data_IF_170879779904
#
_entry.id   IF_170879779904
#
_cell.length_a   1.000
_cell.length_b   1.000
_cell.length_c   1.000
_cell.angle_alpha   90.00
_cell.angle_beta   90.00
_cell.angle_gamma   90.00
#
_symmetry.space_group_name_H-M   'P 1'
#
loop_
_entity.id
_entity.type
_entity.pdbx_description
1 polymer ?
#
# COMPACT_ATOMS: atom_id res chain seq x y z
N UNK A 1 20.36 26.71 9.64
CA UNK A 1 19.41 25.58 9.65
C UNK A 1 19.84 24.66 9.41
N UNK A 2 20.46 23.34 9.96
CA UNK A 2 20.72 21.69 9.31
C UNK A 2 19.78 20.65 9.18
N UNK A 3 19.35 19.91 8.86
CA UNK A 3 18.16 18.67 8.84
C UNK A 3 18.62 17.88 8.63
N UNK A 4 19.09 16.69 9.14
CA UNK A 4 19.68 15.21 8.73
C UNK A 4 18.40 14.46 9.15
N UNK A 5 17.52 13.43 7.78
CA UNK A 5 17.00 12.04 7.90
C UNK A 5 18.06 11.01 7.53
N UNK A 6 17.89 10.21 8.27
CA UNK A 6 18.34 8.74 7.78
C UNK A 6 17.16 7.76 8.00
N UNK A 7 17.31 6.84 6.84
CA UNK A 7 16.24 5.90 7.09
C UNK A 7 16.54 4.31 6.97
N UNK A 8 16.88 3.71 7.48
CA UNK A 8 17.68 2.11 7.34
C UNK A 8 16.48 1.38 7.39
N UNK A 9 16.66 0.42 6.25
CA UNK A 9 15.02 -0.92 5.90
C UNK A 9 15.65 -2.07 6.08
N UNK A 10 15.77 -2.45 7.13
CA UNK A 10 16.46 -4.07 7.22
C UNK A 10 14.67 -5.17 6.92
N UNK A 11 14.93 -6.23 5.96
CA UNK A 11 14.09 -6.93 5.58
C UNK A 11 14.44 -8.55 5.45
N UNK A 12 14.12 -9.63 5.33
CA UNK A 12 13.99 -10.79 4.86
C UNK A 12 12.61 -11.31 3.91
N UNK A 13 13.23 -11.85 3.05
CA UNK A 13 12.73 -12.97 2.08
C UNK A 13 12.91 -14.24 1.95
N UNK A 14 11.98 -15.11 2.10
CA UNK A 14 11.78 -16.25 1.33
C UNK A 14 10.81 -16.28 0.44
N UNK A 15 11.35 -17.75 -0.66
CA UNK A 15 10.38 -17.90 -1.45
C UNK A 15 10.86 -19.12 -2.33
N UNK A 16 9.80 -20.31 -2.46
CA UNK A 16 9.13 -21.14 -3.26
C UNK A 16 8.47 -21.10 -3.91
N UNK A 17 8.39 -22.06 -5.47
CA UNK A 17 8.32 -22.11 -6.65
C UNK A 17 8.07 -23.80 -6.72
N UNK A 18 6.74 -23.95 -7.01
CA UNK A 18 6.53 -25.44 -7.06
C UNK A 18 5.71 -25.66 -8.94
N UNK A 19 6.39 -26.09 -9.56
CA UNK A 19 5.70 -26.54 -11.25
C UNK A 19 5.86 -28.01 -10.76
N UNK A 20 4.33 -28.41 -10.43
CA UNK A 20 4.41 -29.95 -10.85
C UNK A 20 4.49 -30.54 -12.02
N UNK A 21 4.85 -31.86 -12.04
CA UNK A 21 5.18 -32.53 -13.68
C UNK A 21 3.83 -33.03 -13.98
N UNK A 22 3.25 -33.19 -15.01
CA UNK A 22 1.75 -33.57 -15.26
C UNK A 22 1.73 -34.74 -15.97
N UNK A 23 1.69 -35.94 -16.38
CA UNK A 23 1.93 -37.38 -17.22
C UNK A 23 0.87 -36.62 -18.59
N UNK A 24 0.13 -36.03 -18.92
CA UNK A 24 -0.51 -35.27 -20.08
C UNK A 24 -0.36 -33.55 -19.60
N UNK A 25 0.63 -33.63 -20.94
CA UNK A 25 0.96 -32.40 -21.13
C UNK A 25 0.16 -31.33 -21.67
N UNK A 26 -1.36 -31.37 -21.71
CA UNK A 26 -2.31 -30.47 -21.78
C UNK A 26 -2.26 -29.84 -20.22
N UNK A 27 -1.74 -29.95 -19.30
CA UNK A 27 -1.97 -29.13 -18.35
C UNK A 27 -0.46 -28.44 -17.32
N UNK A 28 -0.48 -27.32 -17.33
CA UNK A 28 0.44 -27.06 -16.67
C UNK A 28 0.18 -26.17 -15.49
N UNK A 29 0.92 -26.01 -14.81
CA UNK A 29 1.07 -25.37 -13.21
C UNK A 29 2.04 -24.80 -12.89
N UNK A 30 2.23 -23.51 -12.10
CA UNK A 30 3.12 -23.02 -11.03
C UNK A 30 2.60 -22.24 -10.10
N UNK A 31 2.89 -23.08 -8.87
CA UNK A 31 2.56 -22.05 -7.70
C UNK A 31 4.13 -21.47 -6.81
N UNK A 32 3.86 -20.12 -6.09
CA UNK A 32 4.25 -19.72 -5.88
C UNK A 32 3.97 -19.03 -4.35
N UNK A 33 4.97 -19.08 -3.60
CA UNK A 33 4.47 -19.32 -1.63
C UNK A 33 5.89 -18.25 -1.75
N UNK A 34 5.29 -16.91 -0.98
CA UNK A 34 6.40 -15.97 -0.56
C UNK A 34 6.48 -15.52 0.77
N UNK A 35 7.15 -15.48 1.67
CA UNK A 35 7.28 -14.49 2.99
C UNK A 35 8.21 -13.56 3.25
N UNK A 36 7.46 -12.66 3.53
CA UNK A 36 8.49 -11.05 3.77
C UNK A 36 8.26 -10.83 4.58
N UNK A 37 9.23 -10.31 5.91
CA UNK A 37 9.69 -9.15 6.48
C UNK A 37 10.27 -7.95 6.69
N UNK A 38 10.03 -6.85 7.10
CA UNK A 38 10.65 -5.83 6.94
C UNK A 38 10.26 -5.14 8.20
N UNK A 39 11.47 -4.32 8.66
CA UNK A 39 11.75 -3.22 9.60
C UNK A 39 11.90 -2.04 9.24
N UNK A 40 11.30 -0.95 9.15
CA UNK A 40 12.09 0.63 9.11
C UNK A 40 12.38 1.52 10.13
N UNK A 41 13.31 1.99 10.33
CA UNK A 41 13.91 2.76 11.32
C UNK A 41 13.60 4.02 10.32
N UNK A 42 13.51 5.23 10.90
CA UNK A 42 13.78 6.74 10.85
C UNK A 42 14.36 7.46 11.72
N UNK A 43 14.71 8.90 11.61
CA UNK A 43 15.51 9.15 12.44
C UNK A 43 15.40 10.46 11.94
N UNK A 44 15.15 11.15 12.76
CA UNK A 44 15.10 12.89 11.72
C UNK A 44 15.97 13.28 12.64
N UNK A 45 16.60 14.50 12.48
CA UNK A 45 17.31 15.27 13.46
C UNK A 45 17.22 16.84 13.06
N UNK A 46 17.04 17.57 13.90
CA UNK A 46 16.77 19.25 12.59
C UNK A 46 17.29 20.15 14.49
N UNK A 47 18.31 21.06 13.27
CA UNK A 47 19.34 22.23 14.39
C UNK A 47 18.88 23.27 13.59
N UNK A 48 18.62 24.54 14.30
CA UNK A 48 18.34 25.63 13.88
C UNK A 48 18.81 26.60 14.94
N UNK A 49 19.61 27.62 14.59
CA UNK A 49 20.47 28.77 15.18
C UNK A 49 20.28 29.94 14.01
N UNK A 50 19.90 30.77 15.12
CA UNK A 50 19.83 32.21 14.25
C UNK A 50 20.86 33.01 14.84
N UNK A 51 21.64 33.62 13.70
CA UNK A 51 23.19 34.67 14.83
C UNK A 51 23.97 33.73 14.65
N UNK A 52 24.59 33.21 13.83
CA UNK A 52 26.02 32.66 13.87
C UNK A 52 26.75 33.21 13.96
N UNK A 53 28.20 33.38 14.63
CA UNK A 53 29.08 33.96 14.64
C UNK A 53 29.95 34.25 13.58
N UNK A 54 30.51 35.53 12.78
CA UNK A 54 31.67 35.51 11.62
C UNK A 54 32.08 34.07 11.42
N UNK A 55 32.38 33.75 10.51
CA UNK A 55 33.29 32.16 10.14
C UNK A 55 32.55 31.18 10.67
N UNK A 56 31.22 30.70 11.44
CA UNK A 56 30.46 29.70 11.52
C UNK A 56 29.56 29.61 10.37
N UNK A 57 29.35 28.67 9.70
CA UNK A 57 28.31 28.00 8.77
C UNK A 57 27.70 26.83 8.82
N UNK A 58 28.00 26.42 10.10
CA UNK A 58 26.98 25.45 11.07
C UNK A 58 26.45 25.48 11.94
N UNK A 59 24.88 25.19 12.51
CA UNK A 59 24.60 25.46 13.88
C UNK A 59 25.30 24.45 14.77
N UNK A 60 25.71 23.27 13.91
CA UNK A 60 26.82 22.14 15.06
C UNK A 60 27.96 22.24 14.87
N UNK A 61 28.24 23.11 14.77
CA UNK A 61 30.41 23.78 14.20
C UNK A 61 30.80 23.74 16.17
N UNK A 62 32.19 23.22 16.35
CA UNK A 62 32.53 24.00 17.81
C UNK A 62 32.53 25.37 17.43
N UNK A 63 31.63 26.48 18.66
CA UNK A 63 32.21 27.17 18.69
C UNK A 63 30.69 28.42 18.23
N UNK A 64 29.76 27.19 17.79
CA UNK A 64 28.19 27.53 17.58
C UNK A 64 27.75 28.07 19.30
N UNK A 65 26.46 28.81 18.91
CA UNK A 65 26.18 29.32 20.48
C UNK A 65 25.02 28.42 21.04
N UNK A 66 25.21 28.36 22.57
CA UNK A 66 24.63 27.66 23.34
C UNK A 66 22.90 27.00 22.44
N UNK A 67 22.02 25.98 23.04
CA UNK A 67 21.04 26.27 22.96
C UNK A 67 20.04 27.19 23.41
N UNK A 68 19.37 28.14 22.81
CA UNK A 68 17.76 28.82 23.08
C UNK A 68 16.43 28.55 22.84
N UNK A 69 15.66 27.93 24.03
CA UNK A 69 14.45 28.12 23.67
C UNK A 69 13.81 28.70 22.65
N UNK A 70 14.17 30.21 22.54
CA UNK A 70 13.36 31.48 22.06
C UNK A 70 14.37 31.49 20.52
N UNK A 71 15.29 31.22 20.36
CA UNK A 71 16.51 31.84 19.37
C UNK A 71 16.48 30.85 18.33
N UNK A 72 17.08 29.37 19.09
CA UNK A 72 17.85 28.05 18.34
C UNK A 72 16.44 27.02 19.08
N UNK A 73 16.71 26.45 17.57
CA UNK A 73 16.02 25.43 17.28
C UNK A 73 16.18 23.84 17.70
N UNK A 74 15.97 22.72 18.44
CA UNK A 74 16.75 21.31 18.32
C UNK A 74 15.59 20.66 18.23
N UNK A 75 14.82 19.65 17.59
CA UNK A 75 14.17 18.68 16.89
C UNK A 75 14.84 17.38 16.75
N UNK A 76 14.45 16.14 17.39
CA UNK A 76 14.91 14.85 16.83
C UNK A 76 13.59 14.20 16.84
N UNK A 77 13.12 12.77 15.90
CA UNK A 77 11.99 11.99 16.15
C UNK A 77 12.50 10.83 15.39
N UNK A 78 12.26 9.77 16.13
CA UNK A 78 12.51 8.16 15.91
C UNK A 78 11.13 7.37 15.91
N UNK A 79 11.23 7.16 14.29
CA UNK A 79 10.00 6.60 14.17
C UNK A 79 10.40 5.06 13.58
N UNK A 80 9.38 3.86 14.21
CA UNK A 80 9.79 2.54 13.80
C UNK A 80 8.73 1.64 13.06
N UNK A 81 8.67 1.21 12.21
CA UNK A 81 7.21 0.26 11.10
C UNK A 81 8.19 -1.06 10.83
N UNK A 82 6.86 -2.31 11.21
CA UNK A 82 7.13 -3.59 10.54
C UNK A 82 6.38 -3.82 10.00
N UNK A 83 6.47 -4.72 9.08
CA UNK A 83 5.69 -5.08 7.85
C UNK A 83 5.95 -6.31 7.90
N UNK A 84 4.69 -7.05 7.12
CA UNK A 84 5.15 -8.68 6.76
C UNK A 84 3.98 -9.15 6.06
N UNK A 85 4.56 -9.95 5.13
CA UNK A 85 3.08 -10.71 4.25
C UNK A 85 3.81 -12.03 4.30
N UNK A 86 2.87 -12.94 3.66
CA UNK A 86 2.56 -13.92 3.35
C UNK A 86 1.53 -14.05 1.55
N UNK A 87 2.18 -14.18 0.89
CA UNK A 87 1.80 -14.38 -0.71
C UNK A 87 1.50 -15.75 -1.46
N UNK A 88 0.32 -15.70 -1.57
CA UNK A 88 0.29 -17.60 -2.37
C UNK A 88 -0.34 -16.90 -3.51
N UNK A 89 0.66 -17.38 -4.90
CA UNK A 89 0.31 -17.17 -5.91
C UNK A 89 0.09 -17.97 -7.02
N UNK A 90 -1.00 -18.58 -7.97
CA UNK A 90 -1.12 -20.00 -8.54
C UNK A 90 -1.72 -19.38 -9.75
N UNK A 91 -0.92 -20.35 -10.71
CA UNK A 91 -1.39 -20.30 -12.28
C UNK A 91 -1.28 -21.52 -12.89
N UNK A 92 -2.32 -22.02 -13.68
CA UNK A 92 -2.87 -22.99 -14.05
C UNK A 92 -3.14 -22.90 -15.62
N UNK A 93 -2.41 -23.61 -17.00
CA UNK A 93 -3.33 -23.77 -17.85
C UNK A 93 -3.74 -25.16 -18.14
N UNK A 94 -4.59 -25.33 -19.16
CA UNK A 94 -5.15 -26.21 -19.72
C UNK A 94 -5.62 -26.42 -21.70
N UNK A 95 -4.26 -27.01 -22.03
CA UNK A 95 -3.93 -27.28 -23.26
C UNK A 95 -3.62 -25.64 -24.00
N UNK A 96 -3.06 -24.66 -23.45
CA UNK A 96 -3.11 -23.57 -23.96
C UNK A 96 -4.01 -22.90 -23.96
N UNK A 97 -5.14 -23.34 -23.90
CA UNK A 97 -6.75 -22.34 -24.36
C UNK A 97 -7.26 -21.90 -22.77
N UNK A 98 -7.24 -22.24 -21.86
CA UNK A 98 -7.75 -22.27 -20.52
C UNK A 98 -6.63 -22.01 -19.53
N UNK A 99 -6.87 -20.48 -18.92
CA UNK A 99 -6.24 -20.47 -18.06
C UNK A 99 -6.88 -19.46 -16.74
N UNK A 100 -6.59 -19.81 -15.45
CA UNK A 100 -6.55 -19.97 -14.17
C UNK A 100 -5.53 -19.08 -13.76
N UNK A 101 -5.84 -17.94 -12.89
CA UNK A 101 -4.98 -17.63 -11.96
C UNK A 101 -6.01 -17.34 -10.32
N UNK A 102 -4.91 -17.79 -9.66
CA UNK A 102 -5.58 -17.22 -8.09
C UNK A 102 -4.34 -17.05 -6.92
N UNK A 103 -5.17 -15.63 -6.49
CA UNK A 103 -3.79 -15.12 -5.14
C UNK A 103 -4.27 -14.77 -4.05
N UNK A 104 -3.90 -15.26 -3.04
CA UNK A 104 -4.27 -14.57 -1.62
C UNK A 104 -3.09 -13.73 -0.83
N UNK A 105 -3.24 -12.54 -0.45
CA UNK A 105 -2.34 -12.58 -0.23
C UNK A 105 -2.92 -12.06 1.56
N UNK A 106 -1.78 -12.36 2.38
CA UNK A 106 -2.37 -11.80 4.30
C UNK A 106 -1.20 -10.60 4.24
N UNK A 107 -1.21 -9.63 4.62
CA UNK A 107 -0.65 -8.15 5.44
C UNK A 107 -0.68 -8.29 6.59
N UNK A 108 0.30 -7.62 7.27
CA UNK A 108 0.56 -7.49 8.61
C UNK A 108 1.17 -6.24 8.54
N UNK A 109 1.39 -5.23 9.32
CA UNK A 109 1.64 -4.06 9.94
C UNK A 109 1.38 -3.35 11.07
N UNK A 110 2.63 -2.82 11.49
CA UNK A 110 2.31 -2.11 13.29
C UNK A 110 1.72 -1.16 12.80
N UNK A 111 1.32 -0.42 12.13
CA UNK A 111 0.50 1.09 11.79
C UNK A 111 -0.38 0.76 12.55
N UNK A 112 -1.56 -0.21 12.41
CA UNK A 112 -2.93 -0.58 13.03
C UNK A 112 -3.05 -1.51 14.23
N UNK A 113 -3.76 -1.21 14.95
CA UNK A 113 -4.31 -1.37 16.18
C UNK A 113 -4.26 -3.17 16.53
N UNK A 114 -3.85 -3.83 17.48
CA UNK A 114 -3.86 -5.30 18.00
C UNK A 114 -4.96 -6.29 16.87
N UNK A 115 -5.89 -5.65 17.34
CA UNK A 115 -6.99 -5.92 16.16
C UNK A 115 -7.21 -6.13 14.92
N UNK A 116 -6.47 -5.28 14.06
CA UNK A 116 -6.38 -4.70 13.04
C UNK A 116 -5.52 -4.79 12.07
N UNK A 117 -4.30 -5.57 12.28
CA UNK A 117 -3.02 -5.60 11.91
C UNK A 117 -2.93 -6.11 10.34
N UNK A 118 -3.86 -7.78 10.64
CA UNK A 118 -3.80 -8.73 9.48
C UNK A 118 -5.62 -8.35 8.39
N UNK A 119 -4.94 -8.33 6.86
CA UNK A 119 -5.79 -8.00 6.32
C UNK A 119 -5.27 -9.21 5.28
N UNK A 120 -6.51 -9.62 4.72
CA UNK A 120 -6.71 -10.51 4.01
C UNK A 120 -6.97 -9.77 2.41
N UNK A 121 -6.31 -10.36 1.22
CA UNK A 121 -6.49 -9.92 -0.19
C UNK A 121 -6.14 -10.98 -0.92
N UNK A 122 -7.50 -12.00 -1.12
CA UNK A 122 -8.03 -12.34 -2.56
C UNK A 122 -7.54 -12.14 -3.74
N UNK A 123 -7.42 -12.90 -4.86
CA UNK A 123 -7.67 -12.63 -6.21
C UNK A 123 -7.92 -13.71 -6.98
N UNK A 124 -8.64 -13.98 -8.23
CA UNK A 124 -8.71 -14.53 -8.98
C UNK A 124 -8.51 -13.82 -10.52
N UNK A 125 -8.18 -14.70 -11.43
CA UNK A 125 -8.06 -14.75 -12.57
C UNK A 125 -8.34 -15.20 -13.98
N UNK A 126 -8.95 -15.41 -14.90
CA UNK A 126 -9.37 -16.22 -15.91
C UNK A 126 -9.24 -15.31 -17.39
N UNK A 127 -8.79 -16.34 -18.22
CA UNK A 127 -8.77 -15.88 -19.54
C UNK A 127 -8.96 -17.54 -20.41
N UNK A 128 -9.14 -16.75 -21.71
CA UNK A 128 -9.92 -17.93 -22.61
C UNK A 128 -9.82 -18.06 -24.15
N UNK A 129 -8.74 -18.57 -24.47
CA UNK A 129 -7.99 -18.44 -26.18
C UNK A 129 -9.60 -18.79 -26.90
N UNK A 130 -10.53 -17.99 -26.98
CA UNK A 130 -11.17 -18.75 -27.79
C UNK A 130 -11.01 -19.14 -29.30
N UNK A 131 -10.34 -18.70 -29.93
CA UNK A 131 -9.22 -18.52 -31.26
C UNK A 131 -8.49 -19.97 -31.71
N UNK A 132 -8.22 -20.79 -30.50
CA UNK A 132 -7.30 -21.41 -30.14
C UNK A 132 -8.04 -22.80 -30.05
N UNK A 133 -9.82 -22.92 -29.99
CA UNK A 133 -10.59 -23.95 -30.12
C UNK A 133 -10.82 -24.27 -31.74
N UNK A 134 -11.43 -25.79 -31.84
CA UNK A 134 -11.22 -26.19 -32.77
C UNK A 134 -12.63 -26.04 -33.93
N UNK A 135 -13.82 -25.59 -32.80
CA UNK A 135 -14.63 -25.03 -33.88
C UNK A 135 -14.13 -23.40 -34.17
N UNK A 136 -13.30 -22.89 -33.80
CA UNK A 136 -12.84 -21.42 -34.39
C UNK A 136 -12.48 -21.90 -35.79
N UNK A 137 -11.67 -22.77 -36.36
CA UNK A 137 -10.95 -23.06 -37.28
C UNK A 137 -11.50 -22.29 -38.48
N UNK A 138 -12.68 -22.14 -39.06
CA UNK A 138 -13.27 -21.76 -39.99
C UNK A 138 -13.26 -20.06 -39.94
N UNK A 139 -13.06 -19.59 -38.84
CA UNK A 139 -13.43 -17.87 -39.04
C UNK A 139 -11.81 -17.67 -38.49
N UNK A 140 -10.61 -18.63 -38.36
CA UNK A 140 -9.12 -17.75 -38.56
C UNK A 140 -8.36 -17.21 -39.08
N UNK A 141 -8.93 -17.41 -40.80
CA UNK A 141 -8.78 -16.67 -41.71
C UNK A 141 -9.16 -15.55 -41.31
N UNK A 142 -10.03 -14.97 -40.85
CA UNK A 142 -10.74 -13.64 -40.72
C UNK A 142 -10.26 -12.84 -39.11
N UNK A 143 -10.73 -13.85 -38.47
CA UNK A 143 -9.64 -12.95 -37.12
C UNK A 143 -8.89 -14.16 -36.55
N UNK A 144 -7.76 -13.75 -36.04
CA UNK A 144 -6.47 -14.56 -35.84
C UNK A 144 -6.40 -14.53 -34.49
N UNK A 145 -7.01 -13.90 -34.15
CA UNK A 145 -7.30 -13.85 -31.86
C UNK A 145 -8.17 -13.32 -31.58
N UNK A 146 -8.91 -14.17 -30.70
CA UNK A 146 -9.72 -13.76 -29.42
C UNK A 146 -10.05 -14.49 -28.85
N UNK A 147 -9.31 -13.69 -27.60
CA UNK A 147 -9.64 -13.52 -25.83
C UNK A 147 -9.93 -13.14 -25.41
N UNK A 148 -10.80 -14.24 -24.76
CA UNK A 148 -11.68 -13.86 -23.66
C UNK A 148 -10.76 -13.46 -21.88
N UNK A 149 -11.43 -12.30 -21.03
CA UNK A 149 -10.35 -12.64 -19.56
C UNK A 149 -11.71 -11.16 -18.71
N UNK A 150 -11.86 -12.06 -17.53
CA UNK A 150 -11.80 -11.61 -16.44
C UNK A 150 -10.82 -11.74 -15.48
N UNK A 151 -11.02 -11.05 -14.26
CA UNK A 151 -10.58 -11.22 -13.08
C UNK A 151 -10.65 -10.17 -11.96
N UNK A 152 -10.79 -10.74 -10.95
CA UNK A 152 -11.28 -9.88 -9.42
C UNK A 152 -10.60 -9.83 -8.05
N UNK A 153 -10.25 -8.78 -7.35
CA UNK A 153 -9.27 -8.91 -6.73
C UNK A 153 -9.66 -7.97 -5.74
N UNK A 154 -9.07 -8.04 -4.78
CA UNK A 154 -8.75 -7.27 -3.54
C UNK A 154 -7.75 -6.64 -3.10
N UNK A 155 -7.52 -5.02 -3.19
CA UNK A 155 -5.89 -4.77 -2.54
C UNK A 155 -6.60 -3.54 -1.49
N UNK A 156 -4.86 -3.62 -0.69
CA UNK A 156 -5.72 -2.69 0.63
C UNK A 156 -4.76 -1.89 0.71
N UNK A 157 -4.98 -0.47 1.69
CA UNK A 157 -3.64 0.38 1.58
C UNK A 157 -4.07 0.91 3.46
N UNK A 158 -2.70 0.64 3.69
CA UNK A 158 -2.20 1.24 5.24
C UNK A 158 -2.28 2.52 5.14
N UNK A 159 -2.57 3.11 6.51
CA UNK A 159 -2.05 4.79 6.56
C UNK A 159 -0.54 4.94 6.53
N UNK A 160 0.47 6.11 6.35
CA UNK A 160 1.18 6.88 5.95
C UNK A 160 1.67 6.83 7.08
N UNK A 161 1.35 7.30 8.73
CA UNK A 161 1.36 7.39 9.75
C UNK A 161 1.45 6.20 10.24
N UNK A 162 2.61 6.67 11.59
CA UNK A 162 3.24 5.14 12.36
C UNK A 162 2.45 5.94 14.14
N UNK A 163 2.25 4.46 14.68
CA UNK A 163 1.73 4.66 16.12
C UNK A 163 0.25 5.10 16.44
N UNK A 164 -0.64 5.67 15.43
CA UNK A 164 -1.78 6.06 15.85
C UNK A 164 -2.79 5.44 16.53
N UNK A 165 -2.55 4.06 16.99
CA UNK A 165 -3.02 3.19 18.27
C UNK A 165 -2.56 3.95 19.27
N UNK A 166 -1.36 4.76 19.67
CA UNK A 166 -1.34 4.84 21.20
C UNK A 166 -1.74 6.06 20.87
N UNK A 167 -1.47 6.77 22.35
CA UNK A 167 -2.32 8.30 22.98
C UNK A 167 -0.66 8.87 22.70
N UNK A 168 -0.56 9.78 22.20
CA UNK A 168 -0.08 10.97 21.99
C UNK A 168 0.36 12.10 23.35
N UNK A 169 1.00 12.41 23.42
CA UNK A 169 1.28 13.50 24.54
C UNK A 169 2.72 14.84 24.01
N UNK A 170 1.83 15.97 24.40
CA UNK A 170 2.43 16.93 24.19
C UNK A 170 3.08 17.42 25.68
N UNK A 171 3.98 17.52 25.49
CA UNK A 171 4.53 17.88 26.96
C UNK A 171 4.81 19.40 26.90
N UNK A 172 4.60 20.28 26.03
CA UNK A 172 4.85 21.87 25.43
C UNK A 172 3.54 22.42 25.67
N UNK A 173 2.60 21.77 26.15
CA UNK A 173 1.10 22.62 26.29
C UNK A 173 1.04 23.43 26.99
N UNK A 174 1.90 24.11 27.50
CA UNK A 174 1.82 24.89 28.49
C UNK A 174 2.70 24.96 30.07
N UNK A 175 2.63 26.02 30.65
CA UNK A 175 3.20 25.69 31.90
C UNK A 175 2.00 26.31 32.97
N UNK A 176 2.47 25.45 34.23
CA UNK A 176 1.37 25.69 35.26
C UNK A 176 2.17 25.86 36.72
N UNK A 177 2.80 27.57 36.76
CA UNK A 177 3.10 27.65 38.08
C UNK A 177 5.03 27.14 37.88
N UNK A 178 5.44 27.20 36.99
CA UNK A 178 6.26 27.24 36.73
C UNK A 178 6.68 26.06 36.11
N UNK A 179 6.04 24.51 36.04
CA UNK A 179 5.79 23.40 36.00
C UNK A 179 5.49 22.91 34.15
N UNK A 180 6.21 22.47 34.05
CA UNK A 180 5.51 21.96 32.67
C UNK A 180 4.12 21.28 32.44
N UNK A 181 3.20 21.51 31.73
CA UNK A 181 2.24 20.67 31.75
C UNK A 181 2.11 19.50 30.50
N UNK A 182 1.31 19.17 30.60
CA UNK A 182 1.15 17.27 29.28
C UNK A 182 0.02 17.97 28.44
N UNK A 183 -0.43 17.93 27.56
CA UNK A 183 -1.87 17.86 26.87
C UNK A 183 -1.27 16.59 26.72
N UNK A 184 -2.95 15.67 25.95
CA UNK A 184 -3.15 15.07 24.96
C UNK A 184 -2.85 15.00 23.35
N UNK A 185 -2.21 15.17 22.43
CA UNK A 185 -1.90 15.61 21.09
C UNK A 185 -2.54 14.99 20.32
N UNK A 186 -3.23 13.64 20.36
CA UNK A 186 -4.17 12.76 19.42
C UNK A 186 -4.65 11.87 20.28
N UNK A 187 -5.60 11.56 19.28
CA UNK A 187 -6.89 10.39 20.19
C UNK A 187 -6.16 9.42 19.40
N UNK A 188 -6.24 8.01 20.30
CA UNK A 188 -5.52 6.76 20.12
C UNK A 188 -6.49 6.30 18.94
N UNK A 189 -6.47 5.58 17.94
CA UNK A 189 -7.63 5.11 16.60
C UNK A 189 -7.28 3.97 16.98
N UNK A 190 -8.08 3.33 17.68
CA UNK A 190 -7.92 1.91 17.73
C UNK A 190 -8.60 0.55 16.90
N UNK A 191 -9.59 1.32 16.52
CA UNK A 191 -10.64 0.36 15.53
C UNK A 191 -10.24 1.27 13.83
N UNK A 192 -8.80 2.11 13.53
CA UNK A 192 -8.28 2.13 12.25
C UNK A 192 -8.32 0.91 11.22
N UNK A 193 -9.39 0.75 10.51
CA UNK A 193 -8.72 -0.54 9.77
C UNK A 193 -8.30 -0.31 8.11
N UNK A 194 -7.93 -1.39 7.64
CA UNK A 194 -7.15 -1.27 5.97
C UNK A 194 -8.39 -0.35 5.04
N UNK A 195 -7.89 0.41 4.49
CA UNK A 195 -9.08 0.77 3.13
C UNK A 195 -8.58 -0.37 2.24
N UNK A 196 -9.45 -0.65 1.71
CA UNK A 196 -9.88 -1.94 0.41
C UNK A 196 -10.43 -1.80 -0.91
N UNK A 197 -9.71 -1.57 -1.77
CA UNK A 197 -10.39 -1.79 -2.92
C UNK A 197 -10.88 -3.13 -3.56
N UNK A 198 -11.90 -3.68 -3.99
CA UNK A 198 -12.72 -4.38 -4.92
C UNK A 198 -12.74 -4.16 -6.15
N UNK A 199 -11.85 -4.60 -7.42
CA UNK A 199 -11.72 -4.83 -8.38
C UNK A 199 -12.04 -6.21 -9.35
N UNK A 200 -13.20 -5.22 -10.59
CA UNK A 200 -14.11 -6.62 -11.17
C UNK A 200 -13.49 -6.09 -12.25
N UNK A 201 -12.68 -6.77 -13.72
CA UNK A 201 -12.34 -6.59 -14.94
C UNK A 201 -12.98 -7.71 -15.72
N UNK A 202 -13.50 -7.47 -17.02
CA UNK A 202 -14.05 -7.84 -17.85
C UNK A 202 -13.09 -7.22 -19.29
N UNK A 203 -12.93 -8.27 -19.75
CA UNK A 203 -12.03 -7.89 -21.38
C UNK A 203 -12.01 -8.83 -22.47
N UNK A 204 -11.85 -8.36 -23.76
CA UNK A 204 -11.69 -9.22 -24.75
C UNK A 204 -10.35 -8.88 -25.51
N UNK A 205 -9.71 -9.45 -26.13
CA UNK A 205 -8.59 -9.35 -26.96
C UNK A 205 -9.21 -9.74 -28.53
N UNK A 206 -9.48 -8.72 -29.42
CA UNK A 206 -9.19 -9.13 -31.00
C UNK A 206 -8.09 -8.61 -31.71
N UNK A 207 -7.65 -9.96 -32.59
CA UNK A 207 -6.54 -9.60 -33.55
C UNK A 207 -7.34 -9.78 -34.83
N UNK A 208 -7.15 -9.23 -36.15
CA UNK A 208 -7.95 -9.63 -37.53
C UNK A 208 -7.32 -9.12 -38.19
N UNK A 209 -7.36 -9.14 -39.81
CA UNK A 209 -6.86 -8.71 -41.25
C UNK A 209 -5.67 -9.30 -40.81
N UNK A 210 -5.17 -10.52 -40.90
CA UNK A 210 -4.31 -11.01 -40.70
C UNK A 210 -3.09 -10.18 -39.84
N UNK A 211 -3.46 -10.47 -38.05
CA UNK A 211 -2.71 -9.33 -37.38
C UNK A 211 -2.65 -7.65 -37.73
N UNK A 212 -3.55 -7.24 -39.13
CA UNK A 212 -2.70 -5.47 -38.83
C UNK A 212 -3.68 -4.93 -37.93
N UNK A 213 -5.19 -5.61 -37.45
CA UNK A 213 -5.80 -4.58 -36.34
C UNK A 213 -5.83 -4.90 -35.32
N UNK A 214 -5.60 -5.00 -34.25
CA UNK A 214 -5.70 -5.54 -32.93
C UNK A 214 -6.52 -4.52 -31.99
N UNK A 215 -7.46 -5.01 -31.30
CA UNK A 215 -8.19 -4.17 -30.43
C UNK A 215 -8.22 -5.25 -29.05
N UNK A 216 -8.36 -4.18 -27.96
CA UNK A 216 -8.20 -4.76 -27.02
C UNK A 216 -9.34 -3.98 -25.79
N UNK A 217 -10.46 -4.25 -25.68
CA UNK A 217 -11.31 -3.79 -24.53
C UNK A 217 -11.56 -4.07 -23.33
N UNK A 218 -11.46 -3.04 -22.30
CA UNK A 218 -11.71 -3.70 -20.86
C UNK A 218 -12.50 -2.54 -20.46
N UNK A 219 -13.70 -3.51 -19.84
CA UNK A 219 -14.72 -2.85 -18.42
C UNK A 219 -14.04 -3.21 -17.01
N UNK A 220 -13.80 -2.11 -16.33
CA UNK A 220 -14.04 -2.28 -15.25
C UNK A 220 -14.76 -1.33 -14.09
N UNK A 221 -15.23 -2.19 -12.73
CA UNK A 221 -15.80 -1.58 -11.50
C UNK A 221 -14.74 -1.30 -10.63
N UNK A 222 -14.41 -0.65 -9.93
CA UNK A 222 -13.89 -0.29 -8.32
C UNK A 222 -15.12 0.07 -7.67
N UNK A 223 -15.09 -0.77 -6.48
CA UNK A 223 -15.60 -0.30 -4.95
C UNK A 223 -14.50 -0.17 -4.05
N UNK A 224 -14.05 1.33 -3.68
CA UNK A 224 -13.16 0.98 -2.43
C UNK A 224 -13.83 1.60 -0.99
N UNK A 225 -13.58 0.64 0.09
CA UNK A 225 -14.59 0.76 1.28
C UNK A 225 -13.50 1.18 2.20
N UNK A 226 -14.14 1.75 3.58
CA UNK A 226 -13.11 2.43 4.40
C UNK A 226 -12.26 3.03 4.07
N UNK A 227 -12.27 4.11 3.56
CA UNK A 227 -11.54 5.52 2.81
C UNK A 227 -10.68 5.90 4.06
N UNK A 228 -9.46 5.84 3.99
CA UNK A 228 -8.88 6.23 4.71
C UNK A 228 -8.69 8.07 5.03
N UNK A 229 -9.34 8.84 5.37
CA UNK A 229 -9.54 10.19 5.11
C UNK A 229 -8.54 10.46 6.59
N UNK A 230 -7.58 11.67 6.22
CA UNK A 230 -7.01 12.51 7.11
C UNK A 230 -7.14 13.65 7.49
N UNK A 231 -6.71 14.23 9.17
CA UNK A 231 -7.37 15.57 9.46
C UNK A 231 -8.76 15.73 9.38
N UNK A 232 -9.25 14.35 9.89
CA UNK A 232 -10.93 14.74 10.02
C UNK A 232 -11.39 15.74 11.24
N UNK A 233 -11.77 16.87 11.06
CA UNK A 233 -12.35 17.66 11.68
C UNK A 233 -13.20 17.13 12.23
N UNK A 234 -13.26 17.51 13.99
CA UNK A 234 -14.90 16.95 15.21
C UNK A 234 -14.83 18.06 15.70
N UNK A 235 -15.83 17.63 16.50
CA UNK A 235 -16.58 18.59 17.33
C UNK A 235 -15.55 18.90 18.54
N UNK A 236 -15.34 20.58 18.30
CA UNK A 236 -14.79 20.86 19.71
C UNK A 236 -14.90 20.41 21.31
N UNK A 237 -15.69 20.34 21.92
CA UNK A 237 -16.20 19.61 22.73
C UNK A 237 -15.75 18.67 23.02
N UNK A 238 -15.36 17.66 22.15
CA UNK A 238 -14.60 16.35 22.36
C UNK A 238 -12.81 17.01 22.96
N UNK A 239 -12.45 18.26 22.76
CA UNK A 239 -11.39 18.73 23.15
C UNK A 239 -10.51 18.38 22.38
N UNK A 240 -10.50 18.08 21.32
CA UNK A 240 -9.63 17.76 19.67
C UNK A 240 -10.30 18.63 18.61
N UNK A 241 -8.95 18.95 17.66
CA UNK A 241 -9.68 19.81 17.03
C UNK A 241 -9.57 18.84 15.48
N UNK A 242 -9.03 17.59 15.50
CA UNK A 242 -9.32 16.76 14.71
C UNK A 242 -9.04 15.42 14.84
N UNK A 243 -9.27 14.53 13.99
CA UNK A 243 -9.01 13.15 14.07
C UNK A 243 -7.51 13.21 12.94
N UNK A 244 -6.74 12.30 13.47
CA UNK A 244 -5.62 12.30 12.27
C UNK A 244 -5.75 11.31 11.23
N UNK A 245 -6.24 10.57 11.34
CA UNK A 245 -7.37 9.45 10.00
C UNK A 245 -8.42 9.13 10.67
N UNK A 246 -9.63 8.67 9.79
CA UNK A 246 -10.50 7.78 10.22
C UNK A 246 -11.02 7.06 8.46
N UNK A 247 -11.48 6.09 8.95
CA UNK A 247 -12.02 5.43 7.81
C UNK A 247 -13.53 6.14 7.93
N UNK A 248 -13.94 6.13 7.01
CA UNK A 248 -14.88 7.19 6.60
C UNK A 248 -15.19 7.05 4.86
N UNK A 249 -16.67 7.05 4.29
CA UNK A 249 -17.25 6.85 2.74
C UNK A 249 -16.64 6.18 1.89
N UNK A 250 -17.23 5.70 1.15
CA UNK A 250 -17.06 4.70 0.05
C UNK A 250 -16.85 5.18 -1.38
N UNK A 251 -16.24 4.87 -2.17
CA UNK A 251 -15.87 5.17 -3.67
C UNK A 251 -16.32 4.14 -4.57
N UNK A 252 -17.09 4.07 -5.82
CA UNK A 252 -17.02 3.51 -6.70
C UNK A 252 -16.80 4.06 -8.15
N UNK A 253 -16.42 3.32 -8.72
CA UNK A 253 -15.39 4.16 -10.19
C UNK A 253 -15.45 2.52 -11.07
N UNK A 254 -16.36 3.19 -12.20
CA UNK A 254 -16.91 2.26 -13.16
C UNK A 254 -16.12 3.08 -14.81
N UNK A 255 -15.53 2.03 -15.21
CA UNK A 255 -15.06 2.61 -17.24
C UNK A 255 -14.52 1.77 -17.69
N UNK A 256 -14.37 2.31 -19.16
CA UNK A 256 -13.86 1.32 -20.06
C UNK A 256 -12.83 1.49 -20.76
N UNK A 257 -11.88 1.01 -21.34
CA UNK A 257 -10.61 1.14 -22.13
C UNK A 257 -10.83 0.63 -23.60
N UNK A 258 -10.27 1.38 -24.14
CA UNK A 258 -10.09 0.69 -25.74
C UNK A 258 -8.76 0.93 -26.06
N UNK A 259 -8.21 0.37 -26.60
CA UNK A 259 -6.86 0.41 -27.48
C UNK A 259 -6.25 -0.15 -29.08
#
# INVERSE_FOLDING_TARGET
EKSESNRTRVGARGEFVFTPYFKNEDWSMTMLGRYEMSTQRSTNQFVRQYSLPDGITSPTAPGALPYDDKTNGLSSGNSRANSQYLLYNAHASYKGIYYLGSSLRADGDSKFGPNQKWAYFPGASMRYNISDEKFFEPIREYISMLGLRASWGIVGKAPDADYLFYNAYNLNAGSYNGMAGAAMDGLKLDDLRWEKTTSYNLGFNLTFLEDIINVDFDFYHKDTKDLLMTKVRIPSTTGYAQLAYQNAGNMTNDGWEMN
#
